data_IF_004620572578
#
_entry.id   IF_004620572578
#
_cell.length_a   1.000
_cell.length_b   1.000
_cell.length_c   1.000
_cell.angle_alpha   90.00
_cell.angle_beta   90.00
_cell.angle_gamma   90.00
#
_symmetry.space_group_name_H-M   'P 1'
#
loop_
_entity.id
_entity.type
_entity.pdbx_description
1 polymer ?
#
# COMPACT_ATOMS: atom_id res chain seq x y z
N UNK A 1 -1.68 4.36 -24.07
CA UNK A 1 -0.34 3.66 -23.67
C UNK A 1 -1.14 2.03 -22.85
N UNK A 2 -0.24 0.96 -23.87
CA UNK A 2 -1.09 -0.12 -22.90
C UNK A 2 0.07 -0.48 -21.61
N UNK A 3 -0.86 -1.14 -21.01
CA UNK A 3 -0.10 -1.33 -19.22
C UNK A 3 0.13 -2.66 -19.60
N UNK A 4 2.18 -2.97 -19.24
CA UNK A 4 2.61 -3.72 -19.29
C UNK A 4 2.82 -4.70 -18.09
N UNK A 5 3.41 -5.54 -17.69
CA UNK A 5 3.44 -6.52 -16.68
C UNK A 5 4.66 -6.11 -16.53
N UNK A 6 5.24 -5.41 -14.87
CA UNK A 6 6.05 -5.39 -14.50
C UNK A 6 6.87 -6.18 -13.59
N UNK A 7 6.34 -7.91 -13.53
CA UNK A 7 6.83 -8.86 -13.25
C UNK A 7 8.70 -8.79 -13.42
N UNK A 8 8.62 -9.09 -14.80
CA UNK A 8 9.34 -10.00 -15.45
C UNK A 8 9.44 -9.45 -16.48
N UNK A 9 10.51 -8.71 -17.26
CA UNK A 9 10.86 -7.94 -18.37
C UNK A 9 10.28 -9.09 -19.88
N UNK A 10 10.10 -10.42 -19.83
CA UNK A 10 10.26 -11.38 -20.22
C UNK A 10 8.69 -11.92 -20.19
N UNK A 11 7.66 -11.71 -19.62
CA UNK A 11 6.48 -11.54 -19.40
C UNK A 11 5.56 -11.91 -20.38
N UNK A 12 5.56 -13.27 -20.61
CA UNK A 12 4.99 -14.15 -21.60
C UNK A 12 3.64 -14.15 -21.81
N UNK A 13 2.68 -13.64 -20.15
CA UNK A 13 1.86 -14.50 -20.42
C UNK A 13 0.42 -14.14 -21.11
N UNK A 14 0.46 -13.10 -22.07
CA UNK A 14 -0.23 -12.74 -23.05
C UNK A 14 -1.92 -12.31 -22.29
N UNK A 15 -1.58 -11.66 -21.77
CA UNK A 15 -2.65 -11.27 -20.49
C UNK A 15 -3.00 -9.62 -20.92
N UNK A 16 -4.60 -9.66 -21.08
CA UNK A 16 -5.58 -8.51 -20.92
C UNK A 16 -5.66 -7.97 -19.72
N UNK A 17 -5.38 -8.89 -18.38
CA UNK A 17 -6.20 -8.37 -16.85
C UNK A 17 -4.63 -8.22 -16.20
N UNK A 18 -4.88 -6.62 -16.06
CA UNK A 18 -3.69 -6.11 -15.13
C UNK A 18 -4.06 -5.33 -14.15
N UNK A 19 -3.20 -5.31 -13.08
CA UNK A 19 -3.60 -5.25 -11.76
C UNK A 19 -2.27 -3.78 -11.21
N UNK A 20 -3.01 -2.82 -10.63
CA UNK A 20 -2.40 -1.85 -10.09
C UNK A 20 -1.97 -2.55 -8.37
N UNK A 21 -0.43 -2.81 -8.51
CA UNK A 21 -0.21 -3.82 -7.68
C UNK A 21 -0.51 -4.36 -6.05
N UNK A 22 0.07 -2.77 -5.54
CA UNK A 22 0.32 -2.29 -4.50
C UNK A 22 -0.54 -1.46 -4.18
N UNK A 23 -1.62 -0.79 -5.25
CA UNK A 23 -2.42 0.63 -4.98
C UNK A 23 -3.38 0.24 -3.95
N UNK A 24 -3.59 -0.79 -2.83
CA UNK A 24 -4.39 -0.52 -1.73
C UNK A 24 -3.45 -0.09 -0.58
N UNK A 25 -1.86 0.27 -0.64
CA UNK A 25 -1.31 0.87 0.20
C UNK A 25 -1.01 2.09 0.28
N UNK A 26 -2.02 2.73 -0.77
CA UNK A 26 -2.00 4.10 -0.78
C UNK A 26 -3.04 4.60 -1.00
N UNK A 27 -4.02 3.78 -0.36
CA UNK A 27 -5.45 4.09 -0.21
C UNK A 27 -6.23 3.85 -1.72
N UNK A 28 -6.13 2.72 -2.48
CA UNK A 28 -7.02 2.68 -3.71
C UNK A 28 -8.65 3.05 -3.72
N UNK A 29 -8.84 3.79 -4.88
CA UNK A 29 -10.32 4.45 -5.02
C UNK A 29 -10.34 5.39 -4.79
N UNK A 30 -9.39 5.75 -3.72
CA UNK A 30 -10.20 7.40 -2.54
C UNK A 30 -9.47 8.23 -3.58
N UNK A 31 -10.22 9.46 -3.59
CA UNK A 31 -9.64 10.99 -4.13
C UNK A 31 -8.56 11.07 -4.66
N UNK A 32 -7.32 11.26 -3.13
CA UNK A 32 -6.26 11.36 -3.49
C UNK A 32 -5.37 10.17 -4.28
N UNK A 33 -5.92 8.94 -4.82
CA UNK A 33 -5.44 8.01 -5.45
C UNK A 33 -6.01 8.10 -7.71
N UNK A 34 -7.45 8.50 -7.52
CA UNK A 34 -7.82 8.46 -8.78
C UNK A 34 -6.94 9.38 -9.76
N UNK A 35 -6.74 10.72 -9.34
CA UNK A 35 -5.64 11.49 -10.13
C UNK A 35 -4.50 11.14 -10.61
N UNK A 36 -4.17 10.39 -9.69
CA UNK A 36 -2.61 9.94 -10.03
C UNK A 36 -2.45 9.11 -11.61
N UNK A 37 -1.46 9.59 -12.59
CA UNK A 37 -1.31 9.11 -13.75
C UNK A 37 -0.88 7.63 -13.51
N UNK A 38 -1.53 6.66 -14.52
CA UNK A 38 -1.33 5.62 -14.93
C UNK A 38 0.06 4.84 -15.01
N UNK A 39 1.17 5.63 -15.55
CA UNK A 39 2.38 5.53 -15.63
C UNK A 39 2.92 5.71 -14.08
N UNK A 40 2.50 6.53 -13.14
CA UNK A 40 2.99 6.47 -11.68
C UNK A 40 2.88 4.64 -11.09
N UNK A 41 1.92 4.21 -11.35
CA UNK A 41 1.36 2.76 -10.77
C UNK A 41 2.55 1.82 -11.76
N UNK A 42 2.59 0.72 -11.05
CA UNK A 42 3.05 -0.87 -11.15
C UNK A 42 2.15 -2.12 -11.58
N UNK A 43 2.05 -2.25 -12.64
CA UNK A 43 1.19 -3.55 -12.99
C UNK A 43 1.98 -4.42 -12.89
N UNK A 44 1.09 -5.73 -12.68
CA UNK A 44 1.28 -6.82 -12.34
C UNK A 44 0.09 -7.43 -13.51
N UNK A 45 0.17 -8.17 -14.64
CA UNK A 45 -0.76 -9.42 -15.22
C UNK A 45 -1.69 -10.10 -13.99
N UNK A 46 -3.03 -10.72 -13.87
CA UNK A 46 -3.16 -10.97 -13.23
C UNK A 46 -2.61 -12.81 -12.24
N UNK A 47 -1.94 -13.45 -13.49
CA UNK A 47 -1.07 -14.51 -13.07
C UNK A 47 -0.11 -14.12 -12.18
N UNK A 48 1.00 -13.21 -12.65
CA UNK A 48 2.06 -12.83 -12.04
C UNK A 48 1.46 -12.45 -10.59
N UNK A 49 0.49 -11.71 -10.24
CA UNK A 49 0.19 -11.24 -8.98
C UNK A 49 -0.12 -12.27 -8.64
N UNK A 50 -0.57 -13.35 -8.97
CA UNK A 50 -1.06 -14.56 -7.62
C UNK A 50 -0.04 -15.18 -7.65
N UNK A 51 0.82 -15.36 -8.52
CA UNK A 51 2.72 -16.12 -7.97
C UNK A 51 3.09 -15.49 -7.11
N UNK A 52 2.79 -13.45 -7.09
CA UNK A 52 4.28 -13.37 -6.29
C UNK A 52 3.59 -12.71 -4.91
N UNK A 53 2.17 -13.12 -4.72
CA UNK A 53 0.93 -12.84 -3.64
C UNK A 53 0.97 -14.03 -2.92
N UNK A 54 0.78 -14.93 -3.40
CA UNK A 54 0.19 -16.68 -3.03
C UNK A 54 0.95 -17.85 -3.09
N UNK A 55 2.59 -17.56 -3.64
CA UNK A 55 3.52 -18.68 -3.64
C UNK A 55 4.88 -18.34 -3.01
N UNK A 56 4.89 -17.63 -2.62
CA UNK A 56 6.32 -17.20 -1.49
C UNK A 56 6.18 -16.23 -0.52
N UNK A 57 6.70 -16.60 0.69
CA UNK A 57 6.57 -15.83 2.11
C UNK A 57 6.94 -14.21 2.10
N UNK A 58 7.86 -13.93 0.46
CA UNK A 58 8.68 -13.02 0.60
C UNK A 58 7.58 -12.01 0.28
N UNK A 59 6.47 -12.25 -0.10
CA UNK A 59 4.96 -10.97 -0.18
C UNK A 59 5.46 -9.70 0.31
N UNK A 60 5.60 -9.68 1.83
CA UNK A 60 5.73 -8.40 2.40
C UNK A 60 7.03 -7.70 2.19
N UNK A 61 7.95 -8.10 1.86
CA UNK A 61 9.46 -7.55 1.24
C UNK A 61 8.90 -6.95 -0.07
N UNK A 62 8.03 -8.06 -0.75
CA UNK A 62 8.22 -7.52 -2.11
C UNK A 62 6.89 -6.30 -2.03
N UNK A 63 5.90 -6.11 -1.31
CA UNK A 63 5.65 -5.18 -1.18
C UNK A 63 6.23 -3.56 -0.62
N UNK A 64 7.11 -3.73 0.04
CA UNK A 64 8.36 -2.79 0.56
C UNK A 64 9.18 -2.29 -0.53
N UNK A 65 9.81 -3.12 -1.22
CA UNK A 65 10.20 -2.65 -2.90
C UNK A 65 9.27 -2.08 -4.09
N UNK A 66 7.83 -2.82 -3.78
CA UNK A 66 6.74 -2.17 -4.68
C UNK A 66 6.60 -0.68 -3.96
N UNK A 67 6.52 -0.54 -2.93
CA UNK A 67 6.33 1.25 -2.46
C UNK A 67 7.12 2.04 -2.78
N UNK A 68 8.47 1.56 -2.25
CA UNK A 68 9.33 2.52 -2.66
C UNK A 68 9.93 2.86 -4.08
N UNK A 69 9.22 1.99 -5.17
CA UNK A 69 9.37 2.06 -6.75
C UNK A 69 8.06 3.22 -6.55
N UNK A 70 7.20 2.64 -6.66
CA UNK A 70 6.04 3.57 -6.45
C UNK A 70 6.07 5.12 -6.09
N UNK A 71 6.89 5.08 -5.02
CA UNK A 71 7.20 6.58 -4.23
C UNK A 71 8.51 7.13 -5.11
N UNK A 72 9.36 6.21 -5.76
CA UNK A 72 9.98 7.36 -6.55
C UNK A 72 9.52 7.47 -7.98
N UNK A 73 8.84 6.88 -8.45
CA UNK A 73 7.82 7.49 -9.53
C UNK A 73 7.16 8.45 -9.48
N UNK A 74 6.09 8.52 -8.00
CA UNK A 74 5.42 9.81 -7.30
C UNK A 74 6.23 10.89 -7.45
N UNK A 75 7.66 10.83 -6.80
CA UNK A 75 8.32 11.31 -6.88
C UNK A 75 8.98 12.23 -8.31
N UNK A 76 9.21 11.36 -9.19
CA UNK A 76 9.45 11.49 -10.72
C UNK A 76 8.26 12.54 -11.27
N UNK A 77 6.95 11.87 -11.39
CA UNK A 77 6.41 12.50 -11.68
C UNK A 77 6.01 14.10 -10.99
N UNK A 78 6.30 14.40 -9.84
CA UNK A 78 6.20 15.92 -9.30
C UNK A 78 4.95 16.12 -8.87
N UNK A 79 4.02 15.60 -9.13
CA UNK A 79 2.04 15.82 -8.87
C UNK A 79 1.79 15.69 -7.08
N UNK A 80 2.83 14.87 -6.23
CA UNK A 80 2.40 14.45 -4.94
C UNK A 80 3.22 15.41 -4.39
N UNK A 81 2.95 16.02 -3.19
CA UNK A 81 3.59 17.24 -2.65
C UNK A 81 3.97 16.52 -1.01
N UNK A 82 3.18 15.81 -0.43
CA UNK A 82 3.36 15.07 0.40
C UNK A 82 2.63 13.83 0.81
N UNK A 83 2.35 13.25 2.20
CA UNK A 83 1.93 12.11 2.33
C UNK A 83 0.71 12.11 3.79
N UNK A 84 -0.07 11.44 3.82
CA UNK A 84 -0.50 11.30 5.15
C UNK A 84 -0.21 9.85 5.49
N UNK A 85 0.42 9.90 5.98
CA UNK A 85 0.09 8.07 7.10
C UNK A 85 -0.77 8.11 7.88
N UNK A 86 -1.43 7.08 7.80
CA UNK A 86 -2.64 6.54 8.57
C UNK A 86 -2.57 4.98 9.24
N UNK A 87 -3.64 4.62 10.04
CA UNK A 87 -3.71 2.93 10.69
C UNK A 87 -5.14 3.26 9.91
N UNK A 88 -5.06 2.12 8.65
CA UNK A 88 -6.17 1.74 8.29
C UNK A 88 -7.45 1.28 9.33
N UNK A 89 -8.66 2.02 8.61
CA UNK A 89 -10.16 1.80 9.97
C UNK A 89 -10.44 0.79 10.56
N UNK A 90 -9.42 -0.51 10.22
CA UNK A 90 -9.90 -1.85 10.73
C UNK A 90 -9.09 -1.72 12.28
N UNK A 91 -8.00 -0.93 12.66
CA UNK A 91 -7.14 -0.53 14.02
C UNK A 91 -7.67 0.75 14.78
N UNK A 92 -8.48 1.05 13.77
CA UNK A 92 -8.97 2.45 14.76
C UNK A 92 -10.84 2.12 15.51
N UNK A 93 -11.11 0.45 15.90
CA UNK A 93 -11.74 0.61 16.87
C UNK A 93 -10.94 0.16 17.84
N UNK A 94 -10.68 -0.09 19.29
CA UNK A 94 -10.14 0.05 20.53
C UNK A 94 -10.78 -1.39 20.56
N UNK A 95 -9.81 -2.76 20.42
CA UNK A 95 -9.95 -4.15 20.78
C UNK A 95 -10.25 -3.98 22.41
N UNK A 96 -11.58 -3.62 22.75
CA UNK A 96 -12.64 -4.45 23.71
C UNK A 96 -13.25 -5.56 23.46
N UNK A 97 -12.55 -6.10 24.32
CA UNK A 97 -12.85 -7.56 24.84
C UNK A 97 -12.15 -9.15 24.89
N UNK A 98 -11.35 -9.04 25.52
CA UNK A 98 -10.78 -10.37 26.01
C UNK A 98 -12.05 -11.17 26.79
N UNK A 99 -12.62 -12.33 26.33
CA UNK A 99 -12.82 -13.40 27.31
C UNK A 99 -13.74 -14.45 26.94
N UNK A 100 -13.08 -15.99 26.71
CA UNK A 100 -14.42 -16.85 27.16
C UNK A 100 -15.61 -17.12 26.41
N UNK A 101 -16.42 -18.30 25.62
CA UNK A 101 -16.83 -19.46 26.08
C UNK A 101 -16.91 -20.03 25.07
N UNK A 102 -17.19 -21.17 24.64
CA UNK A 102 -17.81 -22.83 23.64
C UNK A 102 -19.35 -22.81 23.47
N UNK A 103 -19.72 -23.04 22.04
CA UNK A 103 -20.75 -24.24 22.00
C UNK A 103 -20.71 -24.12 20.45
N UNK A 104 -21.26 -25.32 20.36
CA UNK A 104 -20.64 -26.47 18.96
C UNK A 104 -22.06 -25.95 18.39
N UNK A 105 -21.93 -25.91 16.67
CA UNK A 105 -23.14 -26.06 15.72
C UNK A 105 -22.43 -26.19 14.36
N UNK A 106 -22.27 -26.50 13.04
CA UNK A 106 -22.06 -26.84 11.96
C UNK A 106 -22.73 -26.38 10.87
N UNK A 107 -21.61 -26.02 9.70
CA UNK A 107 -22.43 -25.54 8.36
C UNK A 107 -23.01 -24.06 8.21
N UNK A 108 -21.83 -23.08 7.87
CA UNK A 108 -22.11 -21.79 6.29
C UNK A 108 -20.14 -21.95 6.11
N UNK A 109 -20.20 -21.86 4.69
CA UNK A 109 -19.47 -21.50 4.49
C UNK A 109 -18.30 -20.05 5.10
N UNK A 110 -17.31 -20.63 5.96
CA UNK A 110 -16.49 -19.72 6.59
C UNK A 110 -15.84 -18.69 5.64
N UNK A 111 -16.51 -17.47 5.80
CA UNK A 111 -16.05 -16.56 5.12
C UNK A 111 -14.45 -16.40 5.51
N UNK A 112 -13.53 -15.85 4.66
CA UNK A 112 -12.02 -15.74 5.37
C UNK A 112 -11.87 -15.53 6.69
N UNK A 113 -11.33 -15.85 7.61
CA UNK A 113 -11.18 -15.94 8.99
C UNK A 113 -10.58 -14.08 8.99
N UNK A 114 -11.12 -13.08 9.18
CA UNK A 114 -10.09 -11.43 9.35
C UNK A 114 -9.35 -11.91 10.11
N UNK A 115 -7.70 -12.33 10.07
CA UNK A 115 -7.02 -12.17 11.00
C UNK A 115 -5.89 -11.04 10.84
N UNK A 116 -6.49 -10.12 12.03
CA UNK A 116 -5.58 -8.60 12.45
C UNK A 116 -4.12 -8.76 12.35
N UNK A 117 -3.78 -7.70 11.51
CA UNK A 117 -2.11 -7.49 10.80
C UNK A 117 -1.88 -6.58 12.05
N UNK A 118 -1.02 -6.79 13.22
CA UNK A 118 -0.89 -6.34 14.29
C UNK A 118 0.54 -4.91 13.75
N UNK A 119 -0.39 -3.71 14.05
CA UNK A 119 0.96 -2.67 13.55
C UNK A 119 2.05 -2.33 14.65
N UNK A 120 3.19 -2.60 14.35
CA UNK A 120 4.43 -2.30 15.04
C UNK A 120 4.06 -1.11 15.87
N UNK A 121 4.48 -1.21 17.16
CA UNK A 121 4.07 0.42 18.26
C UNK A 121 5.02 1.38 17.72
N UNK A 122 6.24 1.71 17.41
CA UNK A 122 7.04 2.31 16.84
C UNK A 122 6.38 2.92 15.45
N UNK A 123 4.99 1.98 14.78
CA UNK A 123 4.72 2.55 13.55
C UNK A 123 3.43 3.53 14.11
N UNK A 124 3.25 3.63 15.15
CA UNK A 124 1.85 4.39 15.47
C UNK A 124 2.58 5.78 16.09
N UNK A 125 3.82 5.81 16.49
CA UNK A 125 4.44 7.06 16.43
C UNK A 125 4.76 7.80 15.02
N UNK A 126 5.05 6.97 14.12
CA UNK A 126 5.16 7.70 12.71
C UNK A 126 3.77 8.53 12.15
N UNK A 127 2.76 7.87 12.38
CA UNK A 127 1.44 8.29 11.99
C UNK A 127 1.06 9.84 12.35
N UNK A 128 0.74 10.49 10.68
CA UNK A 128 0.76 11.85 10.71
C UNK A 128 0.39 12.19 9.51
N UNK A 129 -0.02 13.60 9.19
CA UNK A 129 -0.09 14.17 8.21
C UNK A 129 1.57 14.59 7.34
N UNK A 130 1.43 15.03 6.18
CA UNK A 130 2.28 15.75 5.87
C UNK A 130 3.73 15.64 5.51
N UNK A 131 3.80 14.11 6.05
CA UNK A 131 4.98 13.18 5.50
C UNK A 131 5.76 13.23 4.23
N UNK A 132 7.01 14.34 4.05
CA UNK A 132 7.78 14.03 2.70
C UNK A 132 8.04 12.71 2.11
N UNK A 133 8.99 12.82 0.87
CA UNK A 133 9.32 11.49 0.39
C UNK A 133 10.11 11.18 1.21
N UNK A 134 10.94 11.17 1.46
CA UNK A 134 11.99 10.79 2.76
C UNK A 134 11.23 9.91 3.71
N UNK A 135 10.99 10.73 4.76
CA UNK A 135 10.02 10.18 5.77
C UNK A 135 9.58 8.97 5.50
N UNK A 136 8.35 8.81 4.30
CA UNK A 136 7.90 7.38 3.64
C UNK A 136 8.96 6.26 3.37
N UNK A 137 10.03 7.01 2.78
CA UNK A 137 11.34 6.16 2.34
C UNK A 137 11.80 5.55 3.52
N UNK A 138 12.36 6.09 4.46
CA UNK A 138 12.20 5.52 5.90
C UNK A 138 11.37 4.07 6.58
N UNK A 139 10.49 5.15 6.84
CA UNK A 139 9.63 4.23 7.97
C UNK A 139 9.27 3.09 6.51
N UNK A 140 9.34 3.01 4.89
CA UNK A 140 9.51 1.65 4.56
C UNK A 140 10.43 0.97 5.11
N UNK A 141 11.93 1.43 5.39
CA UNK A 141 13.48 1.09 4.99
C UNK A 141 13.31 0.23 6.92
N UNK A 142 12.37 1.09 7.37
CA UNK A 142 12.31 0.94 9.09
C UNK A 142 11.35 -0.93 9.02
N UNK A 143 10.21 -0.73 8.09
CA UNK A 143 9.27 -2.30 8.14
C UNK A 143 9.94 -3.49 7.47
N UNK A 144 10.89 -3.01 6.17
CA UNK A 144 11.83 -4.38 5.83
C UNK A 144 12.67 -4.92 7.18
N UNK A 145 13.37 -3.81 7.92
CA UNK A 145 13.91 -4.04 8.61
C UNK A 145 13.49 -4.98 9.55
N UNK A 146 12.58 -4.56 10.13
CA UNK A 146 11.33 -5.07 11.17
C UNK A 146 10.95 -6.41 10.55
N UNK A 147 10.77 -7.05 9.48
CA UNK A 147 10.26 -8.22 8.73
C UNK A 147 11.52 -9.09 9.04
N UNK A 148 12.74 -8.36 8.96
CA UNK A 148 13.84 -9.24 8.86
C UNK A 148 14.15 -9.83 10.34
N UNK A 149 14.25 -8.72 11.39
CA UNK A 149 13.53 -9.29 12.89
C UNK A 149 12.11 -10.33 12.99
N UNK A 150 11.24 -10.33 12.58
CA UNK A 150 10.29 -11.46 12.86
C UNK A 150 10.94 -12.62 12.30
N UNK A 151 11.33 -12.90 10.83
CA UNK A 151 12.02 -14.04 10.44
C UNK A 151 13.03 -14.74 11.03
N UNK A 152 14.26 -13.96 11.81
CA UNK A 152 15.39 -14.05 12.69
C UNK A 152 14.46 -15.04 14.03
N UNK A 153 12.90 -14.21 14.55
CA UNK A 153 12.41 -14.76 15.77
C UNK A 153 11.71 -15.97 15.45
N UNK A 154 11.60 -16.23 14.33
CA UNK A 154 10.77 -17.59 13.69
C UNK A 154 9.17 -17.30 13.90
N UNK A 155 9.30 -15.74 13.30
CA UNK A 155 7.33 -15.23 12.90
C UNK A 155 7.87 -14.94 11.69
N UNK A 156 6.13 -15.30 11.20
CA UNK A 156 5.90 -14.48 9.44
C UNK A 156 5.64 -13.15 9.59
N UNK A 157 6.17 -12.20 8.80
CA UNK A 157 6.27 -11.42 8.74
C UNK A 157 4.76 -10.99 7.91
N UNK A 158 4.34 -9.82 7.62
CA UNK A 158 3.68 -9.14 7.31
C UNK A 158 3.35 -7.63 7.16
N UNK A 159 2.94 -7.34 6.23
CA UNK A 159 2.52 -5.42 5.77
C UNK A 159 1.70 -5.19 6.67
N UNK A 160 1.79 -4.26 7.37
CA UNK A 160 0.83 -3.86 8.56
C UNK A 160 -0.45 -2.94 8.30
N UNK A 161 -1.41 -2.87 8.79
CA UNK A 161 -2.62 -2.73 8.36
C UNK A 161 -2.42 -0.92 8.03
N UNK A 162 -2.02 -0.23 7.61
CA UNK A 162 -1.47 1.30 7.22
C UNK A 162 -1.74 1.74 5.84
N UNK A 163 -2.10 3.08 5.48
CA UNK A 163 -2.29 3.57 4.35
C UNK A 163 -1.21 4.86 4.24
N UNK A 164 -0.52 4.99 3.18
CA UNK A 164 0.14 6.21 2.66
C UNK A 164 -0.54 6.99 1.51
N UNK A 165 -1.38 7.94 2.36
CA UNK A 165 -2.64 8.74 1.29
C UNK A 165 -1.32 10.07 0.41
N UNK A 166 -1.30 9.93 -0.86
CA UNK A 166 0.01 10.98 -1.22
C UNK A 166 -1.46 12.38 -1.61
N UNK A 167 -1.15 13.35 -0.90
CA UNK A 167 -0.99 14.63 -1.26
C UNK A 167 -0.83 15.25 -2.07
N UNK A 168 -1.91 15.41 -3.39
CA UNK A 168 -1.41 16.13 -4.66
C UNK A 168 -1.32 17.55 -4.36
N UNK A 169 -0.79 17.93 -5.20
CA UNK A 169 -0.12 19.14 -5.48
C UNK A 169 -1.24 19.80 -6.07
N UNK A 170 -2.29 21.15 -5.46
CA UNK A 170 -3.06 21.67 -6.07
C UNK A 170 -2.73 22.24 -7.64
N UNK A 171 -3.43 22.05 -9.03
CA UNK A 171 -3.20 23.04 -9.90
C UNK A 171 -3.02 24.23 -9.73
N UNK A 172 -2.01 25.01 -10.01
CA UNK A 172 -1.92 26.58 -9.69
C UNK A 172 -2.99 27.04 -10.73
N UNK A 173 -3.66 27.47 -10.19
CA UNK A 173 -4.84 28.07 -11.01
C UNK A 173 -3.85 29.05 -11.73
N UNK A 174 -4.13 29.28 -12.92
CA UNK A 174 -3.50 30.71 -13.75
C UNK A 174 -4.41 31.82 -13.34
N UNK A 175 -3.41 32.81 -13.04
CA UNK A 175 -3.64 34.48 -12.59
C UNK A 175 -5.14 34.47 -13.59
N UNK A 176 -6.09 35.31 -13.10
CA UNK A 176 -7.15 35.34 -14.70
C UNK A 176 -6.32 37.17 -14.92
N UNK A 177 -5.77 36.94 -16.11
CA UNK A 177 -6.43 38.70 -16.37
C UNK A 177 -6.65 39.16 -16.12
N UNK A 178 -6.60 40.17 -15.19
CA UNK A 178 -7.33 41.26 -15.16
C UNK A 178 -7.17 42.13 -16.00
N UNK A 179 -7.60 42.38 -17.15
CA UNK A 179 -7.31 43.35 -18.06
C UNK A 179 -8.50 44.18 -17.95
N UNK A 180 -7.99 45.34 -17.27
CA UNK A 180 -9.10 46.42 -16.78
C UNK A 180 -8.60 47.61 -18.42
N UNK A 181 -9.03 47.46 -19.02
CA UNK A 181 -9.43 48.74 -19.58
C UNK A 181 -10.26 48.81 -21.13
#
# INVERSE_FOLDING_TARGET
MDRQCQFDESCSTGSSHYRKVISHIFGRNKKCTVNIPDAVWIYYCRKHYQRARYRNDEWPFTQCRLALDTIANMQAWGGVDSFDLTLRRRERLPTTTTTTTTTTSPSSKKSPKNIPRPVPDWLHDCVGPNKSFDEIRQVIHDLRAHFLSLVQNNQEPFFPDIEILPNLRRSSKKPRDATTN
#
